data_IF_384303290613
#
_entry.id   IF_384303290613
#
_cell.length_a   1.000
_cell.length_b   1.000
_cell.length_c   1.000
_cell.angle_alpha   90.00
_cell.angle_beta   90.00
_cell.angle_gamma   90.00
#
_symmetry.space_group_name_H-M   'P 1'
#
loop_
_entity.id
_entity.type
_entity.pdbx_description
1 polymer ?
#
# COMPACT_ATOMS: atom_id res chain seq x y z
N UNK A 1 7.99 -24.65 19.81
CA UNK A 1 7.72 -23.00 19.88
C UNK A 1 7.33 -22.65 18.27
N UNK A 2 6.48 -21.97 18.72
CA UNK A 2 5.19 -21.16 18.18
C UNK A 2 5.82 -19.89 16.72
N UNK A 3 5.90 -20.57 16.18
CA UNK A 3 6.53 -19.45 14.81
C UNK A 3 5.79 -18.55 14.81
N UNK A 4 5.78 -17.28 15.53
CA UNK A 4 4.62 -16.28 14.88
C UNK A 4 4.69 -15.82 13.56
N UNK A 5 3.96 -16.19 12.77
CA UNK A 5 4.20 -15.84 11.27
C UNK A 5 3.58 -14.52 11.37
N UNK A 6 4.61 -13.21 10.82
CA UNK A 6 4.36 -12.08 10.65
C UNK A 6 3.05 -12.05 9.46
N UNK A 7 2.24 -11.40 10.24
CA UNK A 7 0.98 -11.11 8.95
C UNK A 7 1.34 -10.71 7.55
N UNK A 8 1.63 -11.11 6.47
CA UNK A 8 1.47 -10.54 5.01
C UNK A 8 0.83 -9.56 4.55
N UNK A 9 1.19 -8.76 4.14
CA UNK A 9 0.39 -8.05 3.09
C UNK A 9 -0.69 -8.65 2.08
N UNK A 10 -1.73 -8.90 2.22
CA UNK A 10 -3.00 -9.25 1.09
C UNK A 10 -2.69 -8.75 -0.42
N UNK A 11 -1.65 -8.67 -0.73
CA UNK A 11 -1.13 -8.29 -2.30
C UNK A 11 -1.57 -9.59 -3.11
N UNK A 12 -1.73 -10.01 -4.76
CA UNK A 12 -1.83 -10.23 -5.15
C UNK A 12 -0.34 -11.38 -5.33
N UNK A 13 -0.81 -12.67 -5.73
CA UNK A 13 0.37 -13.61 -5.93
C UNK A 13 1.52 -13.32 -7.12
N UNK A 14 1.10 -12.79 -7.84
CA UNK A 14 2.09 -12.33 -8.36
C UNK A 14 3.60 -10.91 -8.10
N UNK A 15 3.03 -10.41 -7.03
CA UNK A 15 3.55 -9.39 -6.34
C UNK A 15 4.87 -9.92 -5.27
N UNK A 16 5.84 -9.71 -5.06
CA UNK A 16 6.93 -9.99 -4.41
C UNK A 16 7.01 -8.48 -3.87
N UNK A 17 6.90 -8.74 -2.39
CA UNK A 17 6.80 -7.88 -0.95
C UNK A 17 8.59 -7.59 -0.48
N UNK A 18 8.89 -6.61 -1.26
CA UNK A 18 10.27 -6.07 -0.46
C UNK A 18 10.23 -5.35 0.40
N UNK A 19 9.52 -4.45 0.79
CA UNK A 19 9.26 -3.67 2.41
C UNK A 19 8.08 -3.27 2.16
N UNK A 20 7.26 -3.21 3.13
CA UNK A 20 5.89 -2.30 3.67
C UNK A 20 5.53 -1.71 4.92
N UNK A 21 4.85 -0.98 5.12
CA UNK A 21 5.02 0.07 6.19
C UNK A 21 3.18 0.25 6.57
N UNK A 22 3.06 -0.53 7.25
CA UNK A 22 1.68 -0.04 7.83
C UNK A 22 1.37 1.43 8.13
N UNK A 23 0.09 1.96 7.80
CA UNK A 23 -0.20 3.63 7.91
C UNK A 23 -1.32 3.12 9.33
N UNK A 24 -1.98 2.30 9.07
CA UNK A 24 -2.94 2.29 9.84
C UNK A 24 -4.21 0.78 10.08
N UNK A 25 -4.18 0.34 10.75
CA UNK A 25 -5.13 -1.22 10.83
C UNK A 25 -5.78 -1.29 11.95
N UNK A 26 -7.21 -1.39 11.48
CA UNK A 26 -7.91 -2.19 12.60
C UNK A 26 -8.53 -3.62 12.17
N UNK A 27 -9.70 -3.66 12.84
CA UNK A 27 -10.57 -5.42 12.49
C UNK A 27 -11.38 -4.36 11.37
N UNK A 28 -11.89 -3.52 11.06
CA UNK A 28 -12.47 -3.51 9.41
C UNK A 28 -11.74 -2.95 8.21
N UNK A 29 -10.11 -2.38 8.60
CA UNK A 29 -9.58 -1.74 7.57
C UNK A 29 -8.08 -2.08 7.61
N UNK A 30 -7.35 -1.62 6.45
CA UNK A 30 -5.88 -2.27 6.65
C UNK A 30 -5.58 -1.14 5.64
N UNK A 31 -5.04 0.00 6.17
CA UNK A 31 -4.13 0.96 5.23
C UNK A 31 -2.30 0.57 5.09
N UNK A 32 -1.74 0.24 3.95
CA UNK A 32 -0.82 0.20 4.32
C UNK A 32 0.27 0.89 2.82
N UNK A 33 1.60 1.33 3.05
CA UNK A 33 2.44 1.38 1.59
C UNK A 33 3.74 0.31 1.40
N UNK A 34 3.52 -0.04 0.28
CA UNK A 34 4.56 -1.06 -0.21
C UNK A 34 5.72 -0.76 -1.62
N UNK A 35 6.71 -1.06 -0.92
CA UNK A 35 7.52 -1.16 -2.50
C UNK A 35 7.65 -2.88 -2.79
N UNK A 36 7.04 -3.23 -4.07
CA UNK A 36 6.70 -4.26 -4.40
C UNK A 36 7.58 -4.29 -5.46
N UNK A 37 7.65 -5.89 -6.11
CA UNK A 37 7.85 -5.96 -7.40
C UNK A 37 7.48 -6.71 -8.09
N UNK A 38 7.13 -6.67 -9.40
CA UNK A 38 6.39 -7.82 -10.93
C UNK A 38 6.95 -7.47 -11.72
N UNK A 39 6.79 -8.32 -12.24
CA UNK A 39 7.62 -8.71 -14.03
C UNK A 39 8.76 -7.72 -13.86
N UNK A 40 9.79 -8.09 -13.18
CA UNK A 40 10.89 -7.33 -12.98
C UNK A 40 10.62 -6.09 -12.54
N UNK A 41 9.70 -5.54 -12.61
CA UNK A 41 9.70 -3.70 -12.56
C UNK A 41 9.20 -3.54 -11.17
N UNK A 42 10.08 -2.64 -10.09
CA UNK A 42 9.60 -2.22 -9.16
C UNK A 42 8.55 -1.13 -8.87
N UNK A 43 7.76 -1.32 -7.71
CA UNK A 43 7.03 0.40 -7.42
C UNK A 43 6.93 0.29 -6.34
N UNK A 44 6.22 1.86 -6.39
CA UNK A 44 5.78 1.80 -5.11
C UNK A 44 4.15 2.18 -4.71
N UNK A 45 3.81 0.81 -3.92
CA UNK A 45 2.20 1.18 -4.30
C UNK A 45 1.71 1.41 -2.54
N UNK A 46 0.28 2.77 -2.25
CA UNK A 46 -0.52 2.88 -1.36
C UNK A 46 -1.72 2.00 -1.74
N UNK A 47 -2.11 1.05 -0.31
CA UNK A 47 -3.04 -0.14 -0.42
C UNK A 47 -4.23 0.53 0.37
N UNK A 48 -5.33 0.08 0.05
CA UNK A 48 -6.26 0.09 1.39
C UNK A 48 -7.02 -1.57 1.15
N UNK A 49 -7.69 -2.11 2.79
CA UNK A 49 -8.22 -3.23 2.29
C UNK A 49 -9.22 -3.14 3.81
N UNK A 50 -10.19 -3.64 2.89
CA UNK A 50 -11.41 -3.78 4.13
C UNK A 50 -11.89 -5.78 4.47
N UNK A 51 -11.72 -5.56 5.68
CA UNK A 51 -12.03 -7.18 6.09
C UNK A 51 -13.99 -7.63 5.50
N UNK A 52 -13.37 -8.56 4.78
CA UNK A 52 -14.72 -9.44 4.29
C UNK A 52 -14.93 -10.90 4.75
N UNK A 53 -15.49 -10.81 6.21
CA UNK A 53 -15.23 -12.24 7.03
C UNK A 53 -13.98 -12.37 7.47
N UNK A 54 -13.57 -13.54 6.69
CA UNK A 54 -12.09 -13.72 6.90
C UNK A 54 -10.58 -13.00 6.30
N UNK A 55 -11.33 -12.48 5.52
CA UNK A 55 -10.57 -12.28 4.35
C UNK A 55 -10.38 -11.29 4.03
N UNK A 56 -9.66 -10.06 3.73
CA UNK A 56 -8.94 -8.76 3.35
C UNK A 56 -9.39 -8.44 1.50
N UNK A 57 -10.13 -7.91 1.43
CA UNK A 57 -10.07 -7.22 -0.03
C UNK A 57 -9.76 -6.18 -0.20
N UNK A 58 -9.22 -6.15 -1.13
CA UNK A 58 -7.86 -4.96 -1.77
C UNK A 58 -9.45 -4.36 -2.49
N UNK A 59 -9.56 -2.91 -1.63
CA UNK A 59 -10.71 -1.56 -1.81
C UNK A 59 -9.85 -0.45 -2.90
N UNK A 60 -8.62 -0.21 -2.77
CA UNK A 60 -8.19 0.85 -3.41
C UNK A 60 -6.55 0.45 -3.59
N UNK A 61 -5.89 0.71 -4.52
CA UNK A 61 -4.36 0.93 -5.07
C UNK A 61 -3.94 1.98 -5.79
N UNK A 62 -2.98 2.68 -4.77
CA UNK A 62 -2.09 3.73 -6.07
C UNK A 62 -1.06 3.46 -6.56
N UNK A 63 -1.03 2.77 -7.24
CA UNK A 63 0.39 2.54 -7.26
C UNK A 63 1.73 3.47 -8.12
N UNK A 64 2.32 3.92 -7.72
CA UNK A 64 3.39 4.75 -8.72
C UNK A 64 4.96 4.33 -8.95
N UNK A 65 4.81 4.44 -10.35
CA UNK A 65 6.02 3.63 -10.87
C UNK A 65 7.31 4.30 -11.34
N UNK A 66 7.33 5.36 -10.90
CA UNK A 66 8.49 5.74 -11.02
C UNK A 66 8.77 7.39 -9.77
N UNK A 67 9.91 7.95 -9.87
CA UNK A 67 9.92 9.35 -9.16
C UNK A 67 9.46 10.18 -9.58
N UNK A 68 8.94 10.67 -11.58
CA UNK A 68 8.57 11.36 -11.39
C UNK A 68 6.94 11.25 -11.45
N UNK A 69 6.34 9.97 -11.52
CA UNK A 69 4.89 10.20 -10.97
C UNK A 69 4.89 10.60 -9.83
N UNK A 70 5.85 10.08 -8.37
CA UNK A 70 5.58 10.58 -7.50
C UNK A 70 5.81 12.17 -7.15
N UNK A 71 6.81 13.01 -7.89
CA UNK A 71 6.68 14.60 -7.54
C UNK A 71 5.51 14.90 -7.97
N UNK A 72 4.67 14.50 -9.15
CA UNK A 72 4.08 15.42 -9.52
C UNK A 72 2.72 15.24 -8.55
N UNK A 73 2.66 14.13 -8.20
CA UNK A 73 1.09 13.49 -7.13
C UNK A 73 1.63 14.17 -5.70
N UNK A 74 2.60 14.27 -5.12
CA UNK A 74 3.16 14.82 -4.11
C UNK A 74 3.11 16.53 -3.92
N UNK A 75 3.47 17.36 -5.32
CA UNK A 75 3.40 18.56 -5.71
C UNK A 75 1.64 18.96 -5.70
N UNK A 76 0.84 18.27 -6.77
CA UNK A 76 -0.67 18.70 -6.41
C UNK A 76 -1.51 18.13 -5.17
N UNK A 77 -0.73 17.05 -4.06
CA UNK A 77 -1.52 16.85 -2.76
C UNK A 77 -1.14 18.51 -1.92
N UNK A 78 0.37 18.56 -2.18
CA UNK A 78 0.73 19.45 -1.07
C UNK A 78 0.04 21.01 -1.72
N UNK A 79 0.12 21.14 -3.00
CA UNK A 79 -0.91 22.39 -2.88
C UNK A 79 -2.71 22.33 -2.95
N UNK A 80 -3.15 21.12 -2.58
CA UNK A 80 -4.37 21.28 -1.51
C UNK A 80 -4.50 21.15 -1.06
N UNK A 81 -3.46 20.57 0.20
CA UNK A 81 -3.44 20.23 1.73
C UNK A 81 -3.10 21.83 2.10
N UNK A 82 -2.00 22.49 1.54
CA UNK A 82 -1.83 24.33 2.07
C UNK A 82 -2.96 25.10 1.84
N UNK A 83 -4.15 24.82 0.80
CA UNK A 83 -5.31 25.30 0.83
C UNK A 83 -6.80 24.94 1.79
N UNK A 84 -6.15 24.17 2.63
CA UNK A 84 -7.13 23.09 3.89
C UNK A 84 -7.06 24.25 5.27
N UNK A 85 -6.51 24.63 5.03
CA UNK A 85 -5.63 25.38 6.62
C UNK A 85 -5.41 26.83 6.13
#
# INVERSE_FOLDING_TARGET
MINMSKEQFPVDETITVLEGRTIYKSEKWWQAVILGEAFRRRFVAVYLWQRKGDRWRRVHKLKINSAADWSRLREVIDSLVKKMY
#
